data_IF_699411666877
#
_entry.id   IF_699411666877
#
_cell.length_a   1.000
_cell.length_b   1.000
_cell.length_c   1.000
_cell.angle_alpha   90.00
_cell.angle_beta   90.00
_cell.angle_gamma   90.00
#
_symmetry.space_group_name_H-M   'P 1'
#
loop_
_entity.id
_entity.type
_entity.pdbx_description
1 polymer ?
#
# COMPACT_ATOMS: atom_id res chain seq x y z
N UNK A 1 -6.58 0.64 7.11
CA UNK A 1 -5.65 1.20 6.55
C UNK A 1 -6.18 0.84 4.87
N UNK A 2 -6.86 1.53 4.39
CA UNK A 2 -7.20 1.03 2.58
C UNK A 2 -5.86 1.60 1.90
N UNK A 3 -4.18 1.46 2.26
CA UNK A 3 -2.89 1.38 1.42
C UNK A 3 -2.51 0.63 1.79
N UNK A 4 -1.52 0.12 0.87
CA UNK A 4 -0.71 -0.84 0.95
C UNK A 4 0.52 -0.74 0.63
N UNK A 5 1.45 -1.78 1.03
CA UNK A 5 3.13 -1.64 -0.12
C UNK A 5 3.24 -3.07 -0.97
N UNK A 6 3.91 -2.63 -2.17
CA UNK A 6 3.92 -3.97 -3.11
C UNK A 6 5.21 -3.68 -3.57
N UNK A 7 5.60 -4.58 -4.07
CA UNK A 7 6.81 -5.20 -4.72
C UNK A 7 7.34 -4.68 -6.07
N UNK A 8 6.29 -4.45 -6.58
CA UNK A 8 5.87 -3.92 -8.27
C UNK A 8 5.01 -2.31 -8.38
N UNK A 9 6.16 -1.82 -9.35
CA UNK A 9 4.89 -0.50 -9.86
C UNK A 9 3.62 -1.04 -10.13
N UNK A 10 3.59 -1.85 -10.93
CA UNK A 10 2.32 -2.65 -11.64
C UNK A 10 0.63 -2.51 -10.46
N UNK A 11 1.37 -2.48 -8.92
CA UNK A 11 0.58 -2.59 -7.63
C UNK A 11 0.17 -4.25 -8.13
N UNK A 12 0.56 -5.41 -8.91
CA UNK A 12 0.25 -6.59 -9.01
C UNK A 12 0.55 -8.07 -7.70
N UNK A 13 1.49 -7.22 -6.68
CA UNK A 13 2.09 -7.65 -5.91
C UNK A 13 2.32 -7.24 -4.45
N UNK A 14 1.35 -7.45 -3.83
CA UNK A 14 1.13 -6.38 -2.76
C UNK A 14 2.01 -7.25 -1.40
N UNK A 15 2.53 -6.61 -0.48
CA UNK A 15 3.31 -6.94 0.08
C UNK A 15 2.29 -8.03 1.45
N UNK A 16 2.20 -9.10 2.05
CA UNK A 16 1.28 -9.05 3.03
C UNK A 16 1.39 -8.92 3.99
N UNK A 17 0.45 -8.54 5.00
CA UNK A 17 0.11 -7.94 6.16
C UNK A 17 -0.49 -8.85 7.54
N UNK A 18 0.74 -10.02 7.50
CA UNK A 18 0.95 -10.34 8.85
C UNK A 18 0.18 -12.25 8.67
N UNK A 19 0.71 -12.47 7.24
CA UNK A 19 -0.40 -13.90 6.65
C UNK A 19 0.80 -14.49 6.03
N UNK A 20 1.84 -13.71 5.66
CA UNK A 20 3.02 -14.42 4.80
C UNK A 20 2.48 -14.88 3.30
N UNK A 21 1.45 -14.74 3.09
CA UNK A 21 1.18 -15.09 1.49
C UNK A 21 1.97 -14.44 0.77
N UNK A 22 2.48 -13.31 0.53
CA UNK A 22 3.75 -13.05 -0.50
C UNK A 22 4.29 -11.66 0.73
N UNK A 23 5.07 -12.05 1.27
CA UNK A 23 6.31 -11.64 2.08
C UNK A 23 7.43 -10.70 1.40
N UNK A 24 7.56 -10.04 1.58
CA UNK A 24 9.35 -9.25 1.47
C UNK A 24 10.85 -9.77 1.37
N UNK A 25 10.46 -11.21 0.99
CA UNK A 25 11.49 -12.35 1.25
C UNK A 25 12.55 -11.83 -0.18
N UNK A 26 13.92 -12.82 0.54
CA UNK A 26 15.19 -12.47 0.35
C UNK A 26 15.91 -13.27 0.85
N UNK A 27 16.83 -13.97 -0.12
CA UNK A 27 17.88 -14.78 0.80
C UNK A 27 19.18 -13.96 0.34
N UNK A 28 19.84 -14.35 2.04
CA UNK A 28 20.95 -13.63 1.96
C UNK A 28 22.25 -14.41 2.42
N UNK A 29 23.49 -14.21 1.72
CA UNK A 29 24.93 -15.15 2.18
C UNK A 29 25.16 -14.09 3.14
N UNK A 30 25.07 -15.00 4.43
CA UNK A 30 25.38 -14.99 6.00
C UNK A 30 26.76 -15.12 5.78
N UNK A 31 27.61 -16.09 5.23
CA UNK A 31 29.38 -15.97 5.27
C UNK A 31 29.72 -14.97 4.89
N UNK A 32 29.61 -14.21 3.54
CA UNK A 32 30.57 -13.49 2.99
C UNK A 32 30.13 -12.02 3.68
N UNK A 33 28.11 -11.95 4.04
CA UNK A 33 27.75 -11.05 4.30
C UNK A 33 27.24 -10.47 2.68
N UNK A 34 26.20 -9.65 2.85
CA UNK A 34 25.16 -9.61 1.62
C UNK A 34 23.99 -7.74 1.87
N UNK A 35 25.05 -7.07 0.56
CA UNK A 35 23.72 -6.12 0.23
C UNK A 35 22.89 -6.03 -0.47
N UNK A 36 21.56 -6.02 -0.13
CA UNK A 36 20.68 -5.89 -1.87
C UNK A 36 19.04 -4.50 -0.99
N UNK A 37 19.59 -4.29 -1.93
CA UNK A 37 18.20 -3.14 -2.46
C UNK A 37 16.99 -3.48 -3.17
N UNK A 38 16.10 -2.60 -2.89
CA UNK A 38 14.96 -3.40 -3.03
C UNK A 38 14.01 -1.78 -3.64
N UNK A 39 13.40 -1.67 -4.18
CA UNK A 39 12.19 -0.31 -4.30
C UNK A 39 10.68 -1.26 -3.88
N UNK A 40 10.36 -0.27 -3.24
CA UNK A 40 8.94 -0.37 -2.75
C UNK A 40 8.00 0.62 -2.87
N UNK A 41 6.36 0.04 -3.88
CA UNK A 41 5.64 1.17 -3.87
C UNK A 41 4.71 0.99 -2.88
N UNK A 42 3.92 2.60 -2.60
CA UNK A 42 3.15 2.89 -1.32
C UNK A 42 1.30 3.21 -2.28
N UNK A 43 0.51 2.54 -2.58
CA UNK A 43 -0.84 2.81 -3.06
C UNK A 43 -1.72 2.41 -2.44
N UNK A 44 -2.80 2.99 -2.54
CA UNK A 44 -4.07 2.84 -1.77
C UNK A 44 -5.17 2.00 -2.59
N UNK A 45 -5.41 1.08 -2.33
CA UNK A 45 -6.47 -0.19 -2.57
C UNK A 45 -7.41 0.24 -3.96
N UNK A 46 -7.25 -0.37 -5.08
CA UNK A 46 -7.40 -0.13 -6.33
C UNK A 46 -8.08 -1.20 -7.31
N UNK A 47 -9.14 -0.98 -7.99
CA UNK A 47 -9.56 -1.44 -8.84
C UNK A 47 -10.11 -0.83 -10.08
N UNK A 48 -10.93 -1.19 -10.88
CA UNK A 48 -11.65 -0.81 -12.00
C UNK A 48 -13.14 -1.05 -11.92
N UNK A 49 -13.98 -0.76 -12.64
CA UNK A 49 -15.42 -0.69 -13.19
C UNK A 49 -15.36 -2.12 -13.86
N UNK A 50 -15.90 -3.34 -13.95
CA UNK A 50 -16.21 -4.11 -14.89
C UNK A 50 -17.60 -3.66 -15.74
N UNK A 51 -17.88 -2.65 -15.71
CA UNK A 51 -19.27 -2.14 -16.94
C UNK A 51 -19.19 -1.15 -16.61
N UNK A 52 -19.85 0.26 -17.51
CA UNK A 52 -20.06 1.30 -17.31
C UNK A 52 -21.57 1.90 -16.56
N UNK A 53 -21.44 2.79 -15.81
CA UNK A 53 -22.15 3.00 -15.06
C UNK A 53 -22.92 4.28 -15.55
N UNK A 54 -24.26 4.77 -15.04
CA UNK A 54 -24.12 6.07 -15.77
C UNK A 54 -24.99 7.08 -14.59
N UNK A 55 -25.36 7.84 -14.08
CA UNK A 55 -25.60 9.11 -12.99
C UNK A 55 -26.20 8.71 -11.91
N UNK A 56 -27.47 7.59 -12.26
CA UNK A 56 -28.33 7.13 -11.39
C UNK A 56 -28.21 5.91 -10.93
N UNK A 57 -27.22 5.19 -11.36
CA UNK A 57 -27.28 3.48 -10.81
C UNK A 57 -26.34 3.81 -9.74
N UNK A 58 -26.86 2.89 -9.04
CA UNK A 58 -26.41 2.52 -7.10
C UNK A 58 -26.01 1.36 -6.96
N UNK A 59 -25.47 0.32 -8.11
CA UNK A 59 -25.53 -1.12 -8.16
C UNK A 59 -24.31 -1.05 -9.15
N UNK A 60 -22.87 -1.35 -8.55
CA UNK A 60 -22.01 -1.50 -9.30
C UNK A 60 -21.04 -2.65 -9.52
N UNK A 61 -20.69 -2.82 -10.65
CA UNK A 61 -19.69 -4.10 -10.78
C UNK A 61 -18.18 -3.72 -11.25
N UNK A 62 -17.58 -4.65 -9.84
CA UNK A 62 -15.50 -4.64 -10.23
C UNK A 62 -15.28 -5.62 -11.04
N UNK A 63 -14.14 -5.25 -11.42
CA UNK A 63 -12.97 -6.62 -11.52
C UNK A 63 -12.73 -7.34 -10.97
N UNK A 64 -12.61 -7.09 -9.49
CA UNK A 64 -11.34 -7.26 -8.56
C UNK A 64 -12.83 -6.87 -7.00
N UNK A 65 -12.74 -7.61 -5.74
CA UNK A 65 -13.18 -7.98 -4.79
C UNK A 65 -12.35 -6.94 -4.59
N UNK A 66 -11.83 -5.74 -3.76
CA UNK A 66 -11.21 -4.80 -2.89
C UNK A 66 -11.91 -4.10 -1.44
N UNK A 67 -12.79 -3.71 -1.72
CA UNK A 67 -13.30 -2.54 -0.67
C UNK A 67 -14.15 -3.61 0.38
N UNK A 68 -14.91 -3.14 1.63
CA UNK A 68 -15.62 -3.73 2.42
C UNK A 68 -16.48 -2.32 2.85
N UNK A 69 -17.76 -2.95 3.18
CA UNK A 69 -18.87 -2.32 3.45
C UNK A 69 -18.41 -0.77 4.56
N UNK A 70 -19.29 0.33 4.21
CA UNK A 70 -19.31 1.47 4.72
C UNK A 70 -17.51 2.19 4.15
N UNK A 71 -16.60 1.72 3.48
CA UNK A 71 -15.68 2.51 3.09
C UNK A 71 -16.43 3.28 2.01
N UNK A 72 -15.37 4.15 1.82
CA UNK A 72 -15.68 5.26 0.94
C UNK A 72 -14.85 5.07 -0.57
N UNK A 73 -14.95 4.91 -1.81
CA UNK A 73 -14.40 5.36 -3.13
C UNK A 73 -14.42 6.05 -3.87
N UNK A 74 -13.76 6.72 -4.66
CA UNK A 74 -13.78 7.42 -5.56
C UNK A 74 -13.17 6.95 -6.86
N UNK A 75 -14.13 7.46 -8.09
CA UNK A 75 -14.51 7.08 -9.34
C UNK A 75 -14.40 8.42 -10.13
N UNK A 76 -13.01 9.01 -10.83
CA UNK A 76 -12.91 10.51 -11.37
C UNK A 76 -12.73 11.34 -10.52
N UNK A 77 -14.17 11.87 -9.85
CA UNK A 77 -14.02 13.21 -9.24
C UNK A 77 -15.61 12.89 -8.30
N UNK A 78 -15.84 11.63 -8.63
CA UNK A 78 -17.29 11.27 -7.88
C UNK A 78 -16.87 10.50 -6.10
N UNK A 79 -17.62 11.00 -5.18
CA UNK A 79 -16.85 10.09 -3.93
C UNK A 79 -18.28 9.30 -3.67
N UNK A 80 -18.14 8.14 -3.81
CA UNK A 80 -19.08 7.45 -3.06
C UNK A 80 -19.09 6.50 -2.10
N UNK A 81 -19.66 6.03 -1.11
CA UNK A 81 -19.92 5.07 0.01
C UNK A 81 -20.52 4.09 -0.25
N UNK A 82 -19.69 2.80 0.02
CA UNK A 82 -20.19 1.30 0.33
C UNK A 82 -21.55 1.27 1.03
N UNK A 83 -22.57 0.63 0.56
CA UNK A 83 -23.26 0.22 1.73
C UNK A 83 -23.71 -1.28 1.92
N UNK A 84 -23.66 -1.59 1.09
CA UNK A 84 -23.43 -3.03 1.08
C UNK A 84 -22.32 -4.02 -0.20
N UNK A 85 -22.35 -5.56 0.27
CA UNK A 85 -21.55 -6.20 -1.03
C UNK A 85 -20.06 -6.09 -0.63
N UNK A 86 -19.70 -5.32 0.20
CA UNK A 86 -18.24 -5.41 0.47
C UNK A 86 -17.15 -6.83 0.87
N UNK A 87 -16.10 -7.03 0.04
CA UNK A 87 -15.76 -8.20 -0.27
C UNK A 87 -16.11 -9.01 -1.46
N UNK A 88 -17.10 -8.29 -2.17
CA UNK A 88 -17.10 -8.75 -3.72
C UNK A 88 -16.96 -7.96 -4.68
N UNK A 89 -17.15 -8.49 -5.76
CA UNK A 89 -17.10 -7.62 -6.81
C UNK A 89 -18.77 -6.56 -7.38
N UNK A 90 -19.79 -7.41 -6.36
CA UNK A 90 -20.78 -6.13 -6.36
C UNK A 90 -20.98 -5.73 -5.44
N UNK A 91 -20.75 -3.97 -5.35
CA UNK A 91 -21.58 -3.55 -4.76
C UNK A 91 -22.79 -2.43 -4.76
N UNK A 92 -23.19 -2.70 -3.80
CA UNK A 92 -24.11 -1.26 -3.40
C UNK A 92 -23.76 0.09 -3.07
N UNK A 93 -23.80 1.35 -3.75
CA UNK A 93 -23.15 2.53 -3.32
C UNK A 93 -23.92 3.33 -2.88
N UNK A 94 -23.85 4.27 -1.89
CA UNK A 94 -24.42 6.09 -2.08
C UNK A 94 -23.55 6.67 -2.69
N UNK A 95 -24.10 7.26 -3.61
CA UNK A 95 -23.68 8.61 -4.66
C UNK A 95 -23.77 9.69 -3.93
N UNK A 96 -23.25 10.33 -4.85
CA UNK A 96 -22.91 11.99 -4.10
C UNK A 96 -22.46 12.61 -2.55
N UNK A 97 -21.93 11.65 -2.37
CA UNK A 97 -20.83 12.09 -0.34
C UNK A 97 -19.96 12.87 -0.92
N UNK A 98 -19.94 13.55 -0.17
CA UNK A 98 -18.89 14.89 0.22
C UNK A 98 -19.14 15.95 -0.40
N UNK A 99 -20.57 16.22 -1.11
CA UNK A 99 -21.06 17.07 -2.12
C UNK A 99 -20.66 16.68 -3.39
N UNK A 100 -19.60 15.58 -3.83
CA UNK A 100 -19.42 15.36 -5.21
C UNK A 100 -20.46 15.12 -6.17
N UNK A 101 -20.80 15.42 -7.77
CA UNK A 101 -21.76 14.93 -8.06
C UNK A 101 -21.45 13.76 -9.32
N UNK A 102 -22.72 12.73 -9.30
CA UNK A 102 -23.17 12.04 -9.54
C UNK A 102 -22.62 12.19 -11.45
N UNK A 103 -21.78 11.17 -11.63
CA UNK A 103 -21.20 11.35 -13.18
C UNK A 103 -21.42 9.70 -13.65
N UNK A 104 -21.90 9.66 -14.93
CA UNK A 104 -21.17 8.32 -16.08
C UNK A 104 -19.93 8.27 -16.12
N UNK A 105 -19.51 6.95 -16.08
CA UNK A 105 -18.34 6.24 -15.81
C UNK A 105 -18.05 5.08 -16.73
N UNK A 106 -17.48 5.00 -17.19
CA UNK A 106 -17.31 4.07 -18.37
C UNK A 106 -16.97 2.99 -17.61
N UNK A 107 -16.53 1.40 -18.42
CA UNK A 107 -16.28 0.81 -17.98
C UNK A 107 -14.64 0.62 -17.59
N UNK A 108 -13.72 0.04 -17.13
CA UNK A 108 -12.56 -0.02 -16.84
C UNK A 108 -11.98 1.19 -16.58
N UNK A 109 -12.90 2.14 -15.78
CA UNK A 109 -12.61 3.13 -15.15
C UNK A 109 -11.77 3.14 -13.59
N UNK A 110 -11.00 3.85 -13.57
CA UNK A 110 -10.24 3.26 -12.16
C UNK A 110 -11.00 3.26 -10.74
N UNK A 111 -11.35 2.80 -10.22
CA UNK A 111 -11.83 2.71 -8.75
C UNK A 111 -10.52 2.85 -7.44
N UNK A 112 -10.69 3.96 -6.71
CA UNK A 112 -9.72 3.82 -5.64
C UNK A 112 -10.04 3.94 -4.17
N UNK A 113 -9.75 3.19 -3.07
CA UNK A 113 -9.93 3.57 -1.58
C UNK A 113 -9.97 5.33 -1.83
N UNK A 114 -11.45 5.99 -1.20
CA UNK A 114 -11.62 7.38 -1.06
C UNK A 114 -10.89 7.96 0.06
N UNK A 115 -9.26 7.71 0.13
CA UNK A 115 -8.57 8.30 1.27
C UNK A 115 -7.37 8.84 0.55
N UNK A 116 -7.09 10.15 0.94
CA UNK A 116 -5.95 10.71 0.85
C UNK A 116 -4.93 10.99 2.21
N UNK A 117 -3.43 10.53 2.37
CA UNK A 117 -2.87 10.15 3.25
C UNK A 117 -1.86 11.59 3.58
N UNK A 118 -1.98 12.08 5.00
CA UNK A 118 -1.05 12.88 5.59
C UNK A 118 0.07 12.60 6.48
N UNK A 119 1.16 12.98 6.16
CA UNK A 119 1.92 12.37 7.47
C UNK A 119 2.54 11.13 7.64
N UNK A 120 2.15 10.30 6.18
CA UNK A 120 3.03 8.41 5.94
C UNK A 120 4.62 9.17 6.44
N UNK A 121 4.88 8.02 7.47
CA UNK A 121 6.22 7.50 7.67
C UNK A 121 5.88 5.80 7.79
N UNK A 122 7.23 5.62 7.25
CA UNK A 122 7.63 3.74 6.92
C UNK A 122 8.41 3.60 8.02
N UNK A 123 8.08 2.50 9.21
CA UNK A 123 9.37 2.31 10.22
C UNK A 123 10.05 0.97 10.07
N UNK A 124 11.04 0.76 9.57
CA UNK A 124 11.63 -0.77 10.09
C UNK A 124 11.19 -1.51 11.27
N UNK A 125 10.38 -2.34 12.19
CA UNK A 125 10.52 -2.71 13.50
C UNK A 125 11.20 -4.18 13.63
N UNK A 126 10.84 -4.75 14.67
CA UNK A 126 11.56 -5.86 14.52
C UNK A 126 10.50 -6.12 15.93
N UNK A 127 10.03 -7.41 15.58
CA UNK A 127 8.91 -8.27 17.42
C UNK A 127 9.28 -8.95 18.09
N UNK A 128 10.76 -9.37 17.89
CA UNK A 128 11.02 -10.54 18.78
C UNK A 128 12.78 -10.54 18.87
N UNK A 129 13.26 -11.09 20.08
CA UNK A 129 14.73 -11.65 19.86
C UNK A 129 15.79 -10.21 20.16
N UNK A 130 16.74 -10.45 19.07
CA UNK A 130 17.71 -9.26 18.74
C UNK A 130 16.87 -8.14 17.91
N UNK A 131 17.45 -6.74 18.01
CA UNK A 131 16.45 -6.11 17.20
C UNK A 131 17.61 -6.00 15.91
N UNK A 132 17.23 -6.38 14.76
CA UNK A 132 17.20 -7.22 13.25
C UNK A 132 17.03 -5.42 12.53
N UNK A 133 15.89 -4.75 13.05
CA UNK A 133 15.54 -3.79 12.09
C UNK A 133 16.73 -2.48 12.02
N UNK A 134 17.98 -3.11 12.71
CA UNK A 134 19.18 -2.27 12.44
C UNK A 134 20.19 -2.92 10.69
N UNK A 135 19.49 -3.64 10.63
CA UNK A 135 19.72 -4.53 9.24
C UNK A 135 19.20 -3.82 7.87
N UNK A 136 18.16 -2.87 8.33
CA UNK A 136 17.19 -2.01 7.07
C UNK A 136 17.97 -0.40 7.36
N UNK A 137 18.33 0.17 6.18
CA UNK A 137 17.95 1.06 5.46
C UNK A 137 16.55 1.72 5.02
N UNK A 138 16.03 2.92 5.06
CA UNK A 138 15.23 3.51 3.89
C UNK A 138 15.51 5.30 4.02
N UNK A 139 15.50 4.83 2.19
CA UNK A 139 15.25 6.38 1.68
C UNK A 139 14.13 6.58 0.20
N UNK A 140 14.53 7.87 0.06
CA UNK A 140 12.90 7.76 -1.22
C UNK A 140 14.11 8.03 -2.45
N UNK A 141 15.18 7.53 -2.27
CA UNK A 141 15.91 7.35 -3.57
C UNK A 141 16.97 6.39 -3.32
N UNK A 142 17.36 4.75 -4.31
CA UNK A 142 18.43 4.37 -4.08
C UNK A 142 19.57 4.75 -3.71
N UNK A 143 19.83 5.64 -4.41
CA UNK A 143 21.39 6.77 -3.84
C UNK A 143 21.72 7.11 -2.56
N UNK A 144 20.47 7.28 -2.21
CA UNK A 144 19.94 8.20 -0.41
C UNK A 144 20.35 7.34 0.55
N UNK A 145 20.20 5.70 -0.14
CA UNK A 145 20.57 4.61 0.80
C UNK A 145 21.98 4.91 1.89
N UNK A 146 22.74 5.34 0.62
CA UNK A 146 23.90 5.47 1.26
C UNK A 146 24.31 6.57 2.44
N UNK A 147 23.49 7.17 2.81
CA UNK A 147 23.44 8.57 4.02
C UNK A 147 22.30 7.89 4.61
N UNK A 148 21.59 7.37 4.84
CA UNK A 148 20.28 6.79 5.41
C UNK A 148 20.98 6.16 6.81
N UNK A 149 20.39 6.20 8.00
CA UNK A 149 20.60 6.13 8.85
C UNK A 149 20.15 4.19 9.34
N UNK A 150 20.71 3.26 9.91
CA UNK A 150 19.82 2.01 10.11
C UNK A 150 18.98 2.71 10.70
N UNK A 151 18.00 1.41 11.19
CA UNK A 151 16.19 1.46 11.46
C UNK A 151 15.86 3.04 11.83
N UNK A 152 16.43 3.91 11.20
CA UNK A 152 15.44 5.18 10.94
C UNK A 152 14.43 5.03 10.38
N UNK A 153 12.89 5.62 10.62
CA UNK A 153 12.24 5.94 10.06
C UNK A 153 12.08 6.33 8.97
N UNK A 154 11.45 6.00 7.82
CA UNK A 154 11.22 7.21 6.30
C UNK A 154 10.17 8.30 6.62
N UNK A 155 10.24 9.45 6.08
CA UNK A 155 8.77 10.60 6.02
C UNK A 155 8.18 10.61 4.68
N UNK A 156 7.59 9.94 4.12
CA UNK A 156 6.77 10.03 2.85
C UNK A 156 6.16 11.16 2.53
N UNK A 157 5.44 11.40 3.46
CA UNK A 157 4.89 12.95 3.30
C UNK A 157 3.23 12.58 3.20
N UNK A 158 2.72 13.31 2.35
CA UNK A 158 1.24 13.55 2.01
C UNK A 158 1.16 12.30 0.67
N UNK A 159 0.06 12.32 0.35
CA UNK A 159 -0.05 10.93 -0.80
C UNK A 159 -1.91 11.46 -1.35
N UNK A 160 -2.25 11.41 -2.14
CA UNK A 160 -3.53 11.82 -2.95
C UNK A 160 -3.96 10.17 -2.86
N UNK A 161 -4.91 10.14 -3.11
CA UNK A 161 -5.83 8.55 -3.26
C UNK A 161 -5.58 7.89 -4.46
N UNK A 162 -5.29 8.75 -5.49
CA UNK A 162 -4.99 7.99 -6.93
C UNK A 162 -3.45 8.25 -7.53
N UNK A 163 -2.70 8.34 -6.65
CA UNK A 163 -1.15 8.50 -6.54
C UNK A 163 -0.16 7.50 -6.01
N UNK A 164 0.69 6.71 -7.13
CA UNK A 164 1.53 6.05 -6.45
C UNK A 164 3.04 6.51 -5.72
N UNK A 165 3.42 6.15 -4.68
CA UNK A 165 4.51 6.93 -4.48
C UNK A 165 5.72 5.66 -3.89
N UNK A 166 7.05 5.95 -3.95
CA UNK A 166 7.87 4.75 -3.89
C UNK A 166 9.07 5.10 -2.66
N UNK A 167 9.51 4.44 -2.45
CA UNK A 167 10.91 4.75 -1.40
C UNK A 167 11.70 3.06 -1.84
N UNK A 168 13.03 3.21 -1.31
CA UNK A 168 13.98 1.98 -1.54
C UNK A 168 14.18 1.78 0.24
N UNK A 169 14.28 0.44 0.41
CA UNK A 169 14.68 -0.49 1.03
C UNK A 169 16.37 -0.91 1.03
N UNK A 170 17.22 -1.11 1.54
CA UNK A 170 18.54 -1.82 1.46
C UNK A 170 18.59 -2.29 3.01
N UNK A 171 18.38 -3.79 2.60
CA UNK A 171 19.24 -4.96 4.24
C UNK A 171 20.54 -5.51 3.74
N UNK A 172 21.08 -4.71 4.91
CA UNK A 172 22.86 -5.67 4.76
C UNK A 172 22.33 -6.80 6.30
N UNK A 173 22.88 -7.79 5.61
CA UNK A 173 23.49 -9.16 6.22
C UNK A 173 24.82 -9.15 6.85
N UNK A 174 25.33 -8.61 7.69
CA UNK A 174 26.86 -8.76 8.19
C UNK A 174 27.76 -10.46 8.00
N UNK A 175 28.94 -9.66 7.78
CA UNK A 175 29.63 -11.63 7.26
C UNK A 175 29.59 -11.93 8.55
N UNK A 176 29.73 -13.49 8.38
CA UNK A 176 29.58 -14.44 9.94
C UNK A 176 28.33 -14.77 10.43
N UNK A 177 27.24 -13.72 9.82
CA UNK A 177 25.81 -13.89 10.36
C UNK A 177 25.24 -15.79 10.31
N UNK A 178 24.82 -16.11 11.19
CA UNK A 178 24.79 -17.62 11.20
C UNK A 178 23.21 -18.29 10.17
N UNK A 179 23.55 -19.30 9.50
CA UNK A 179 22.04 -19.14 8.72
C UNK A 179 20.76 -19.55 9.90
N UNK A 180 20.15 -18.96 9.44
CA UNK A 180 18.62 -18.53 10.21
C UNK A 180 17.69 -17.96 8.97
N UNK A 181 16.39 -18.09 9.48
CA UNK A 181 15.15 -17.82 8.66
C UNK A 181 14.80 -16.66 9.62
N UNK A 182 14.33 -15.52 9.30
CA UNK A 182 13.99 -14.07 9.87
C UNK A 182 12.75 -13.58 9.17
N UNK A 183 11.62 -13.79 10.30
CA UNK A 183 10.11 -13.62 9.57
C UNK A 183 9.54 -12.23 10.55
N UNK A 184 10.13 -12.13 11.21
CA UNK A 184 9.61 -10.76 12.74
C UNK A 184 10.65 -9.36 12.16
N UNK A 185 11.08 -8.90 11.19
CA UNK A 185 11.19 -7.86 10.65
C UNK A 185 10.48 -7.52 10.11
N UNK A 186 9.25 -6.23 10.01
CA UNK A 186 8.23 -5.63 9.36
C UNK A 186 8.61 -4.48 8.59
N UNK A 187 8.12 -3.62 8.03
CA UNK A 187 7.82 -2.71 7.41
C UNK A 187 6.31 -1.72 7.95
N UNK A 188 6.31 -0.97 8.90
CA UNK A 188 4.97 -0.34 9.35
C UNK A 188 4.86 0.55 8.66
N UNK A 189 3.80 0.82 8.47
CA UNK A 189 3.19 2.32 7.46
C UNK A 189 2.14 2.74 8.61
N UNK A 190 2.36 4.26 9.08
CA UNK A 190 1.38 5.35 9.60
C UNK A 190 1.38 6.13 9.08
N UNK A 191 0.30 6.71 9.22
CA UNK A 191 -0.24 8.01 8.90
C UNK A 191 -1.60 8.51 8.96
N UNK A 192 -2.43 9.88 8.72
CA UNK A 192 -3.37 9.97 9.09
C UNK A 192 -4.42 9.82 7.56
N UNK A 193 -5.18 8.91 7.63
CA UNK A 193 -6.28 9.22 6.87
C UNK A 193 -7.52 10.22 6.78
N UNK A 194 -7.66 10.79 5.52
CA UNK A 194 -8.29 11.64 5.31
C UNK A 194 -9.57 11.57 3.89
N UNK A 195 -10.56 11.31 4.82
CA UNK A 195 -11.91 11.31 3.02
C UNK A 195 -11.66 12.27 2.05
N UNK A 196 -11.63 11.90 1.12
CA UNK A 196 -11.44 13.01 -0.16
C UNK A 196 -12.72 13.44 0.10
N UNK A 197 -12.28 15.14 -0.26
CA UNK A 197 -13.54 15.93 -0.01
C UNK A 197 -13.96 16.91 -1.47
#
# INVERSE_FOLDING_TARGET
>A
MAIHLYLDEQLTQQISEGDFSNPDADNYNGTDGEIKDRQIFVANEQTTLAAPIDEIQTDIELTEPRFADAEYIVIGTEQMQILSGGGTINLTVRRTVANTVAASHAADAPVYSGYDYTGLVVDPIDEFETDESVWYKLALTQAGLDAATQSAPLNLGAKAHNQTISFWRRCTVLSGTPVQNKIDIKLRLTGTENPVL
#
